data_IF_406692241149
#
_entry.id   IF_406692241149
#
_cell.length_a   1.000
_cell.length_b   1.000
_cell.length_c   1.000
_cell.angle_alpha   90.00
_cell.angle_beta   90.00
_cell.angle_gamma   90.00
#
_symmetry.space_group_name_H-M   'P 1'
#
loop_
_entity.id
_entity.type
_entity.pdbx_description
1 polymer ?
#
# COMPACT_ATOMS: atom_id res chain seq x y z
N UNK A 1 0.33 28.97 -51.85
CA UNK A 1 1.76 28.67 -51.49
C UNK A 1 1.33 27.29 -50.12
N UNK A 2 1.98 26.56 -50.28
CA UNK A 2 2.10 25.57 -49.34
C UNK A 2 2.75 25.72 -47.91
N UNK A 3 1.73 25.54 -46.42
CA UNK A 3 2.62 24.68 -45.51
C UNK A 3 1.99 23.71 -45.09
N UNK A 4 2.32 22.41 -44.91
CA UNK A 4 1.75 21.74 -44.12
C UNK A 4 1.58 21.91 -42.66
N UNK A 5 0.68 21.38 -41.87
CA UNK A 5 0.84 21.17 -40.31
C UNK A 5 1.13 19.92 -40.38
N UNK A 6 2.48 19.73 -39.45
CA UNK A 6 2.92 18.54 -39.01
C UNK A 6 2.66 18.29 -37.63
N UNK A 7 1.18 17.24 -37.30
CA UNK A 7 0.90 16.96 -36.45
C UNK A 7 2.05 16.26 -35.65
N UNK A 8 2.50 16.63 -34.66
CA UNK A 8 2.97 15.49 -33.36
C UNK A 8 2.99 15.21 -32.51
N UNK A 9 1.98 13.95 -32.92
CA UNK A 9 1.31 13.24 -31.69
C UNK A 9 2.83 12.71 -30.81
N UNK A 10 2.87 13.05 -29.78
CA UNK A 10 3.83 11.96 -28.84
C UNK A 10 2.76 11.10 -27.95
N UNK A 11 3.13 9.99 -28.32
CA UNK A 11 2.20 8.55 -27.71
C UNK A 11 2.90 9.33 -26.74
N UNK A 12 1.67 8.97 -25.89
CA UNK A 12 1.85 8.89 -23.65
C UNK A 12 1.69 7.31 -23.77
N UNK A 13 2.44 6.63 -24.53
CA UNK A 13 2.16 5.36 -23.86
C UNK A 13 2.49 5.02 -22.71
N UNK A 14 1.04 5.44 -21.67
CA UNK A 14 1.01 4.92 -20.88
C UNK A 14 1.01 3.73 -20.45
N UNK A 15 1.66 2.53 -20.46
CA UNK A 15 1.93 1.13 -20.05
C UNK A 15 0.99 0.54 -19.67
N UNK A 16 0.10 0.49 -19.66
CA UNK A 16 -1.07 -0.71 -19.19
C UNK A 16 0.17 -2.00 -18.67
N UNK A 17 0.90 -1.92 -17.43
CA UNK A 17 1.34 -3.21 -17.13
C UNK A 17 0.15 -4.05 -16.72
N UNK A 18 0.04 -5.03 -17.03
CA UNK A 18 -0.86 -6.02 -16.82
C UNK A 18 -0.45 -6.78 -15.37
N UNK A 19 -1.28 -7.24 -15.17
CA UNK A 19 -1.39 -7.75 -13.24
C UNK A 19 -0.66 -9.27 -14.16
N UNK A 20 -0.59 -9.98 -14.51
CA UNK A 20 0.28 -11.13 -15.10
C UNK A 20 1.69 -11.27 -14.54
N UNK A 21 1.90 -10.04 -14.77
CA UNK A 21 3.75 -9.95 -14.67
C UNK A 21 4.63 -10.07 -13.35
N UNK A 22 3.48 -9.79 -12.36
CA UNK A 22 3.89 -8.72 -11.26
C UNK A 22 4.20 -10.44 -9.72
N UNK A 23 4.99 -10.39 -9.39
CA UNK A 23 5.82 -11.72 -8.60
C UNK A 23 5.47 -11.03 -7.34
N UNK A 24 4.70 -11.65 -6.00
CA UNK A 24 4.63 -11.41 -4.78
C UNK A 24 5.52 -12.00 -3.79
N UNK A 25 5.76 -11.32 -2.92
CA UNK A 25 6.72 -12.18 -1.80
C UNK A 25 6.29 -11.20 -0.51
N UNK A 26 7.01 -12.49 0.96
CA UNK A 26 6.68 -11.99 1.78
C UNK A 26 5.39 -11.52 2.43
N UNK A 27 4.17 -11.80 1.26
CA UNK A 27 2.88 -12.01 1.81
C UNK A 27 2.48 -12.97 3.05
N UNK A 28 1.80 -12.46 3.73
CA UNK A 28 1.11 -13.96 4.69
C UNK A 28 0.45 -14.88 3.92
N UNK A 29 0.57 -15.88 4.46
CA UNK A 29 -0.22 -17.21 3.65
C UNK A 29 -2.18 -17.04 3.64
N UNK A 30 -2.68 -16.19 4.62
CA UNK A 30 -4.02 -15.93 4.81
C UNK A 30 -4.79 -14.93 4.98
N UNK A 31 -3.58 -14.10 5.67
CA UNK A 31 -3.95 -12.85 5.80
C UNK A 31 -3.33 -12.04 7.12
N UNK A 32 -4.17 -11.03 7.55
CA UNK A 32 -3.43 -9.82 8.87
C UNK A 32 -4.68 -9.67 9.34
N UNK A 33 -4.64 -9.26 10.75
CA UNK A 33 -5.76 -9.07 11.65
C UNK A 33 -4.29 -7.41 12.38
N UNK A 34 -4.89 -6.67 12.70
CA UNK A 34 -4.69 -5.64 13.74
C UNK A 34 -5.79 -5.07 14.70
N UNK A 35 -5.12 -5.75 15.63
CA UNK A 35 -5.96 -4.95 16.57
C UNK A 35 -6.27 -3.65 16.95
N UNK A 36 -7.61 -3.41 17.30
CA UNK A 36 -7.95 -1.51 17.53
C UNK A 36 -8.36 -1.67 18.86
N UNK A 37 -7.97 -1.14 19.83
CA UNK A 37 -8.21 -0.77 21.15
C UNK A 37 -8.66 0.45 21.47
N UNK A 38 -9.34 1.14 20.56
CA UNK A 38 -10.07 2.61 20.34
C UNK A 38 -10.77 2.60 18.94
N UNK A 39 -11.20 1.89 18.37
CA UNK A 39 -11.57 1.75 16.64
C UNK A 39 -13.08 0.92 16.84
N UNK A 40 -13.64 1.35 15.67
CA UNK A 40 -15.12 0.85 15.28
C UNK A 40 -15.03 -0.09 14.48
N UNK A 41 -13.63 -0.50 13.99
CA UNK A 41 -13.21 -1.52 13.12
C UNK A 41 -11.91 -2.35 13.07
N UNK A 42 -11.72 -3.03 13.53
CA UNK A 42 -9.88 -3.98 12.78
C UNK A 42 -10.04 -3.93 11.93
N UNK A 43 -8.42 -4.03 11.47
CA UNK A 43 -7.79 -4.18 10.24
C UNK A 43 -7.87 -5.29 9.76
N UNK A 44 -8.54 -6.09 9.75
CA UNK A 44 -8.97 -7.56 8.74
C UNK A 44 -8.80 -7.57 7.38
N UNK A 45 -7.72 -8.38 6.52
CA UNK A 45 -7.55 -8.60 5.35
C UNK A 45 -7.09 -10.00 5.10
N UNK A 46 -8.05 -10.79 3.92
CA UNK A 46 -7.14 -11.87 3.16
C UNK A 46 -5.58 -11.54 2.39
N UNK A 47 -4.76 -12.27 2.33
CA UNK A 47 -3.68 -12.42 1.48
C UNK A 47 -3.88 -11.31 0.04
N UNK A 48 -5.44 -12.70 -0.45
CA UNK A 48 -5.28 -11.99 -2.14
C UNK A 48 -5.49 -9.96 -2.10
N UNK A 49 -6.39 -9.77 -0.75
CA UNK A 49 -6.44 -8.00 -1.05
C UNK A 49 -5.51 -7.51 -0.42
N UNK A 50 -4.92 -7.73 -0.11
CA UNK A 50 -3.17 -6.98 0.63
C UNK A 50 -2.76 -7.28 -0.89
N UNK A 51 -2.62 -8.30 -2.05
CA UNK A 51 -2.02 -8.24 -3.27
C UNK A 51 -2.47 -7.07 -4.00
N UNK A 52 -3.71 -7.35 -4.27
CA UNK A 52 -4.85 -6.44 -5.04
C UNK A 52 -4.17 -4.68 -4.83
N UNK A 53 -4.37 -4.62 -3.22
CA UNK A 53 -3.55 -3.25 -2.48
C UNK A 53 -1.87 -2.92 -2.97
N UNK A 54 -1.38 -3.56 -2.74
CA UNK A 54 -0.28 -3.46 -3.06
C UNK A 54 -0.05 -3.26 -4.33
N UNK A 55 -0.55 -4.33 -5.34
CA UNK A 55 -0.74 -3.67 -6.93
C UNK A 55 -1.27 -2.45 -7.08
N UNK A 56 -1.92 -1.74 -6.51
CA UNK A 56 -3.12 -0.22 -7.00
C UNK A 56 -1.79 0.21 -6.55
N UNK A 57 -1.27 0.32 -5.30
CA UNK A 57 -0.69 1.30 -4.43
C UNK A 57 0.89 1.18 -5.67
N UNK A 58 1.17 0.22 -6.25
CA UNK A 58 2.88 0.17 -6.83
C UNK A 58 3.45 1.55 -7.10
N UNK A 59 2.37 2.49 -8.30
CA UNK A 59 2.84 3.23 -8.62
C UNK A 59 2.53 4.85 -8.03
N UNK A 60 2.53 4.79 -6.89
CA UNK A 60 2.42 5.95 -5.56
C UNK A 60 3.66 6.71 -5.69
N UNK A 61 3.60 7.92 -5.22
CA UNK A 61 5.06 8.47 -4.68
C UNK A 61 5.60 7.76 -3.81
N UNK A 62 6.71 6.90 -3.58
CA UNK A 62 7.03 6.43 -2.12
C UNK A 62 7.34 7.52 -1.20
N UNK A 63 7.13 6.89 0.00
CA UNK A 63 7.85 7.65 1.44
C UNK A 63 9.17 7.34 1.50
N UNK A 64 9.82 6.67 0.86
CA UNK A 64 11.15 6.23 1.20
C UNK A 64 12.01 6.14 -0.17
N UNK A 65 12.77 5.71 -0.63
CA UNK A 65 13.77 5.46 -1.63
C UNK A 65 14.19 4.17 -1.25
N UNK A 66 14.50 3.52 -0.15
CA UNK A 66 15.04 2.49 0.75
C UNK A 66 13.91 1.99 1.33
N UNK A 67 13.56 0.85 1.40
CA UNK A 67 12.69 -0.38 1.95
C UNK A 67 13.86 -0.81 3.70
N UNK A 68 14.91 -0.61 3.05
CA UNK A 68 15.51 -0.86 4.27
C UNK A 68 15.88 0.14 5.69
N UNK A 69 14.91 1.57 4.87
CA UNK A 69 15.10 2.44 5.91
C UNK A 69 14.05 2.05 6.97
N UNK A 70 12.88 1.35 6.77
CA UNK A 70 11.65 1.14 7.53
C UNK A 70 12.04 0.54 8.60
N UNK A 71 13.45 0.00 9.31
CA UNK A 71 13.90 -0.76 9.87
C UNK A 71 13.21 -1.37 11.08
N UNK A 72 12.39 -2.21 10.57
CA UNK A 72 11.68 -3.38 10.81
C UNK A 72 11.02 -4.36 9.84
N UNK A 73 10.89 -5.66 9.87
CA UNK A 73 10.17 -6.65 9.48
C UNK A 73 11.63 -7.21 7.71
N UNK A 74 10.70 -7.95 6.71
CA UNK A 74 11.62 -8.59 5.93
C UNK A 74 12.15 -7.77 4.99
N UNK A 75 11.38 -6.58 4.99
CA UNK A 75 11.95 -5.45 4.05
C UNK A 75 13.17 -4.51 4.64
N UNK A 76 14.22 -4.40 5.67
CA UNK A 76 15.05 -4.14 6.17
C UNK A 76 16.52 -4.83 5.13
N UNK A 77 16.00 -5.76 4.47
CA UNK A 77 17.25 -6.47 3.07
C UNK A 77 17.09 -5.79 2.21
N UNK A 78 16.14 -5.21 1.72
CA UNK A 78 16.12 -4.48 0.50
C UNK A 78 16.69 -3.03 0.18
N UNK A 79 18.11 -2.92 -0.21
CA UNK A 79 18.41 -1.77 0.06
C UNK A 79 18.24 -0.88 -1.71
N UNK A 80 17.83 0.16 -1.25
CA UNK A 80 17.60 1.09 -2.86
C UNK A 80 16.12 0.90 -3.33
N UNK A 81 15.38 -0.20 -3.05
CA UNK A 81 14.19 -0.36 -3.33
C UNK A 81 13.22 0.40 -2.86
N UNK A 82 12.42 1.41 -3.49
CA UNK A 82 11.56 2.25 -2.86
C UNK A 82 10.37 1.43 -2.07
N UNK A 83 9.95 1.90 -0.79
CA UNK A 83 8.40 1.59 -0.06
C UNK A 83 7.56 2.61 -0.43
N UNK A 84 6.32 2.49 -0.42
CA UNK A 84 5.15 2.66 -0.22
C UNK A 84 4.28 2.71 0.87
N UNK A 85 4.08 3.59 1.89
CA UNK A 85 2.77 3.32 2.45
C UNK A 85 1.50 3.82 2.39
N UNK A 86 0.64 2.97 2.59
CA UNK A 86 -0.87 2.85 2.83
C UNK A 86 -1.99 3.14 3.50
N UNK A 87 -2.09 3.92 4.06
CA UNK A 87 -3.19 4.22 5.05
C UNK A 87 -4.37 3.64 4.42
N UNK A 88 -4.92 2.40 5.57
CA UNK A 88 -6.26 1.72 5.28
C UNK A 88 -7.24 2.07 6.64
N UNK A 89 -8.88 2.28 6.14
CA UNK A 89 -9.55 2.65 7.17
C UNK A 89 -11.20 2.35 7.41
N UNK A 90 -11.30 0.85 6.58
CA UNK A 90 -11.88 0.02 7.43
C UNK A 90 -11.75 -1.67 6.91
N UNK A 91 -12.30 -2.50 7.70
CA UNK A 91 -12.43 -3.88 7.55
C UNK A 91 -12.35 -3.85 5.86
N UNK A 92 -11.17 -4.71 5.43
CA UNK A 92 -10.93 -4.87 3.58
C UNK A 92 -12.59 -5.47 3.42
N UNK A 93 -13.57 -4.91 2.91
CA UNK A 93 -14.21 -5.16 1.51
C UNK A 93 -14.13 -4.87 0.49
N UNK A 94 -14.00 -3.41 0.59
CA UNK A 94 -14.41 -2.36 -0.56
C UNK A 94 -13.76 -0.69 0.43
N UNK A 95 -12.22 -0.15 -0.67
CA UNK A 95 -12.02 1.19 -0.02
C UNK A 95 -10.54 1.18 0.80
N UNK A 96 -9.61 1.21 -0.06
CA UNK A 96 -7.81 1.19 0.42
C UNK A 96 -7.98 2.44 -0.66
N UNK A 97 -7.83 3.94 -0.20
CA UNK A 97 -8.31 5.15 -0.92
C UNK A 97 -6.31 5.03 -1.37
N UNK A 98 -7.06 4.68 -2.70
CA UNK A 98 -5.55 4.65 -4.29
C UNK A 98 -5.41 6.00 -4.47
N UNK A 99 -6.36 7.10 -4.45
CA UNK A 99 -6.23 8.03 -5.15
C UNK A 99 -5.77 9.04 -4.37
N UNK A 100 -4.98 9.86 -4.93
CA UNK A 100 -3.83 11.15 -4.34
C UNK A 100 -5.39 12.54 -4.16
N UNK A 101 -6.26 12.27 -4.50
CA UNK A 101 -7.82 13.43 -4.84
C UNK A 101 -9.24 12.66 -4.24
N UNK A 102 -9.27 11.93 -3.11
CA UNK A 102 -10.76 12.27 -2.51
C UNK A 102 -10.69 11.45 -0.82
N UNK A 103 -10.80 12.85 -0.36
CA UNK A 103 -10.62 12.65 0.98
C UNK A 103 -11.82 12.63 2.00
N UNK A 104 -12.93 12.35 1.33
CA UNK A 104 -13.72 12.63 1.94
C UNK A 104 -15.01 11.71 2.31
N UNK A 105 -15.25 10.17 2.39
CA UNK A 105 -16.12 9.43 3.14
C UNK A 105 -15.19 7.84 3.78
N UNK A 106 -14.35 7.55 3.63
CA UNK A 106 -13.62 6.25 4.60
C UNK A 106 -12.68 6.84 5.43
N UNK A 107 -13.31 7.66 6.50
CA UNK A 107 -12.95 7.54 7.80
C UNK A 107 -13.57 6.10 8.81
N UNK A 108 -13.31 5.70 9.82
CA UNK A 108 -13.82 5.32 10.76
C UNK A 108 -14.94 5.76 11.10
N UNK A 109 -16.05 5.10 11.90
CA UNK A 109 -17.05 6.11 12.44
C UNK A 109 -16.67 7.49 13.43
N UNK A 110 -15.59 6.87 13.91
CA UNK A 110 -14.86 8.14 14.30
C UNK A 110 -13.88 9.01 13.86
N UNK A 111 -13.33 8.85 12.97
CA UNK A 111 -12.86 9.87 12.04
C UNK A 111 -11.29 8.84 11.52
N UNK A 112 -11.54 8.35 12.26
CA UNK A 112 -9.68 7.04 12.27
C UNK A 112 -9.56 6.47 11.23
N UNK A 113 -8.13 6.54 11.21
CA UNK A 113 -6.98 5.73 10.17
C UNK A 113 -7.54 3.71 10.86
N UNK A 114 -7.62 2.70 10.16
CA UNK A 114 -7.44 1.54 10.80
C UNK A 114 -6.49 0.83 10.93
N UNK A 115 -5.21 1.57 9.74
CA UNK A 115 -4.15 0.94 10.41
C UNK A 115 -3.19 1.38 8.70
N UNK A 116 -2.12 1.11 8.60
CA UNK A 116 -0.78 1.56 7.60
C UNK A 116 -0.68 0.25 7.27
N UNK A 117 -0.55 0.12 6.00
CA UNK A 117 0.26 -1.08 5.14
C UNK A 117 1.35 -0.51 4.53
N UNK A 118 2.28 -1.44 4.45
CA UNK A 118 4.07 -0.99 4.20
C UNK A 118 4.00 -2.05 2.82
N UNK A 119 4.65 -1.86 1.95
CA UNK A 119 4.91 -3.03 0.63
C UNK A 119 6.18 -2.06 0.29
N UNK A 120 7.26 -2.89 -0.66
CA UNK A 120 8.44 -2.39 -1.48
C UNK A 120 8.13 -3.19 -2.80
N UNK A 121 8.39 -1.87 -3.95
CA UNK A 121 8.21 -2.58 -4.85
C UNK A 121 9.48 -2.57 -5.97
N UNK A 122 9.58 -3.19 -6.23
CA UNK A 122 11.33 -3.56 -7.01
C UNK A 122 10.93 -3.60 -8.50
N UNK A 123 10.74 -2.50 -9.39
CA UNK A 123 10.43 -2.05 -10.59
C UNK A 123 11.01 -3.37 -11.80
N UNK A 124 12.55 -3.37 -11.69
CA UNK A 124 13.43 -4.04 -12.06
C UNK A 124 12.98 -5.59 -12.01
N UNK A 125 12.59 -5.88 -11.06
CA UNK A 125 12.55 -7.53 -10.76
C UNK A 125 10.78 -7.49 -10.65
N UNK A 126 10.21 -6.43 -11.09
CA UNK A 126 8.57 -6.35 -10.99
C UNK A 126 7.94 -7.41 -10.04
N UNK A 127 8.58 -7.07 -8.97
CA UNK A 127 8.31 -8.15 -7.70
C UNK A 127 7.63 -7.38 -6.54
N UNK A 128 6.62 -6.91 -6.21
CA UNK A 128 6.13 -6.49 -4.91
C UNK A 128 6.10 -7.52 -3.30
N UNK A 129 6.89 -6.62 -2.48
CA UNK A 129 7.25 -6.75 -1.14
C UNK A 129 6.12 -6.67 -0.21
N UNK A 130 5.69 -7.33 0.09
CA UNK A 130 4.92 -7.11 1.52
C UNK A 130 5.88 -6.60 3.03
N UNK A 131 5.96 -5.30 3.39
CA UNK A 131 6.90 -5.58 4.67
C UNK A 131 6.23 -5.53 6.23
N UNK A 132 5.09 -4.79 6.30
CA UNK A 132 4.69 -4.75 7.47
C UNK A 132 3.27 -4.03 7.50
N UNK A 133 2.83 -4.25 8.75
CA UNK A 133 1.32 -3.71 8.93
C UNK A 133 1.57 -2.90 10.44
N UNK A 134 0.68 -2.02 10.04
CA UNK A 134 0.59 -1.52 11.45
C UNK A 134 -1.12 -1.05 11.85
N UNK A 135 -1.58 -1.05 13.26
CA UNK A 135 -2.91 -0.80 13.19
C UNK A 135 -3.09 0.62 13.62
N UNK A 136 -4.20 0.71 14.15
CA UNK A 136 -4.20 2.56 15.07
C UNK A 136 -2.83 2.51 15.92
N UNK A 137 -3.33 3.72 16.23
CA UNK A 137 -2.29 4.22 17.35
C UNK A 137 -3.29 3.63 19.12
N UNK A 138 -2.50 2.72 19.58
CA UNK A 138 -3.80 2.00 20.69
C UNK A 138 -4.05 3.01 21.66
N UNK A 139 -5.06 3.01 22.44
CA UNK A 139 -5.30 3.60 23.54
C UNK A 139 -4.82 3.38 24.95
N UNK A 140 -4.03 2.14 24.83
CA UNK A 140 -4.12 1.35 26.02
C UNK A 140 -2.83 2.39 26.91
N UNK A 141 -2.20 3.78 25.90
CA UNK A 141 -1.33 4.71 26.73
C UNK A 141 0.00 3.99 26.12
N UNK A 142 0.59 3.52 25.36
CA UNK A 142 2.08 3.22 25.02
C UNK A 142 2.14 4.37 23.81
N UNK A 143 1.72 4.78 23.21
CA UNK A 143 1.96 6.02 22.14
C UNK A 143 2.14 5.51 21.05
N UNK A 144 2.06 3.89 20.62
CA UNK A 144 2.69 3.11 19.33
C UNK A 144 1.99 2.88 19.01
N UNK A 145 1.65 2.24 17.63
CA UNK A 145 0.74 1.65 17.01
C UNK A 145 0.29 -0.17 17.54
N UNK A 146 -0.72 -0.03 17.48
CA UNK A 146 -0.62 -2.13 17.97
C UNK A 146 -0.61 -2.94 16.34
N UNK A 147 0.22 -3.41 16.55
CA UNK A 147 1.14 -4.50 15.61
C UNK A 147 0.51 -5.28 15.20
N UNK A 148 -0.05 -6.19 13.83
CA UNK A 148 -0.91 -6.51 13.08
C UNK A 148 0.09 -8.17 13.26
N UNK A 149 -0.80 -9.01 13.42
CA UNK A 149 -0.60 -10.92 13.14
C UNK A 149 -1.38 -11.61 12.28
N UNK A 150 -0.78 -12.39 11.62
CA UNK A 150 -0.99 -13.18 10.44
C UNK A 150 -2.52 -14.03 11.23
N UNK A 151 -3.69 -13.96 10.67
CA UNK A 151 -4.61 -14.57 10.61
C UNK A 151 -4.84 -15.99 10.08
#
# INVERSE_FOLDING_TARGET
MKTAAIALLFAAAASAQSASDITYEWFPATGISCPNDGATAELISVTEDLKQFAFKARNKAPQDKSAANMASGPCGELSGVPYIAVSVLRSLRICAMVTDQEQTEAWQENGEIAGTLYFAYDQGKKTIYYCNALGAYSNNGSGYPDGCSEV
#
